data_IF_691478819551
#
_entry.id   IF_691478819551
#
_cell.length_a   1.000
_cell.length_b   1.000
_cell.length_c   1.000
_cell.angle_alpha   90.00
_cell.angle_beta   90.00
_cell.angle_gamma   90.00
#
_symmetry.space_group_name_H-M   'P 1'
#
loop_
_entity.id
_entity.type
_entity.pdbx_description
1 polymer ?
#
# COMPACT_ATOMS: atom_id res chain seq x y z
N UNK A 1 19.81 34.25 -32.57
CA UNK A 1 18.63 35.26 -31.95
C UNK A 1 18.52 34.12 -30.54
N UNK A 2 19.05 34.86 -29.48
CA UNK A 2 19.45 34.60 -28.41
C UNK A 2 17.96 34.48 -27.22
N UNK A 3 17.07 32.86 -26.98
CA UNK A 3 16.27 33.26 -25.97
C UNK A 3 16.33 33.69 -24.80
N UNK A 4 15.88 34.74 -24.52
CA UNK A 4 15.83 35.42 -23.15
C UNK A 4 15.26 34.39 -21.76
N UNK A 5 15.98 33.55 -21.29
CA UNK A 5 15.49 33.03 -20.26
C UNK A 5 14.90 33.96 -19.29
N UNK A 6 13.16 34.48 -18.90
CA UNK A 6 12.91 35.30 -18.19
C UNK A 6 13.19 34.73 -16.69
N UNK A 7 14.71 35.35 -16.49
CA UNK A 7 14.25 35.10 -14.79
C UNK A 7 13.28 35.45 -14.05
N UNK A 8 12.20 34.22 -13.58
CA UNK A 8 11.26 34.59 -13.16
C UNK A 8 11.49 34.18 -11.43
N UNK A 9 11.41 35.33 -10.86
CA UNK A 9 11.43 35.67 -9.47
C UNK A 9 10.01 35.54 -8.76
N UNK A 10 9.73 34.59 -7.82
CA UNK A 10 8.26 34.38 -7.36
C UNK A 10 8.88 34.41 -5.46
N UNK A 11 7.56 34.96 -5.30
CA UNK A 11 7.61 35.31 -3.52
C UNK A 11 6.23 34.98 -2.74
N UNK A 12 6.43 34.13 -1.87
CA UNK A 12 5.16 33.41 -1.02
C UNK A 12 5.44 33.74 0.35
N UNK A 13 4.51 34.29 0.94
CA UNK A 13 4.42 35.14 2.37
C UNK A 13 4.32 34.05 2.94
N UNK A 14 4.71 33.45 3.97
CA UNK A 14 4.33 32.20 5.38
C UNK A 14 4.31 32.69 6.41
N UNK A 15 2.69 32.36 6.97
CA UNK A 15 2.57 33.13 8.37
C UNK A 15 3.12 32.01 9.68
N UNK A 16 3.65 32.82 10.60
CA UNK A 16 3.61 31.93 11.71
C UNK A 16 2.98 30.42 12.10
N UNK A 17 1.50 30.87 11.48
CA UNK A 17 1.35 29.74 11.88
C UNK A 17 0.85 28.38 10.70
N UNK A 18 1.21 29.05 9.22
CA UNK A 18 1.12 28.38 8.20
C UNK A 18 2.51 26.73 8.48
N UNK A 19 3.92 28.05 8.90
CA UNK A 19 4.80 27.59 9.68
C UNK A 19 5.17 26.48 10.53
N UNK A 20 4.10 26.49 11.75
CA UNK A 20 4.09 26.01 12.76
C UNK A 20 3.12 24.65 12.54
N UNK A 21 2.76 24.64 11.58
CA UNK A 21 1.85 23.51 11.22
C UNK A 21 2.61 22.51 10.29
N UNK A 22 3.74 23.20 9.37
CA UNK A 22 4.31 22.14 8.28
C UNK A 22 5.19 21.49 8.75
N UNK A 23 5.66 22.27 10.32
CA UNK A 23 6.63 21.41 11.10
C UNK A 23 6.28 20.38 11.89
N UNK A 24 4.83 20.31 12.52
CA UNK A 24 4.15 19.62 12.89
C UNK A 24 4.90 18.34 12.13
N UNK A 25 4.30 18.15 11.21
CA UNK A 25 4.87 17.08 9.79
C UNK A 25 5.86 16.49 9.60
N UNK A 26 7.05 17.15 9.40
CA UNK A 26 8.23 17.42 8.86
C UNK A 26 8.94 15.85 10.21
N UNK A 27 8.86 15.71 11.09
CA UNK A 27 9.92 14.54 11.85
C UNK A 27 9.26 13.45 11.26
N UNK A 28 8.37 13.50 11.06
CA UNK A 28 7.54 12.12 10.74
C UNK A 28 7.40 11.48 9.54
N UNK A 29 7.13 12.46 8.67
CA UNK A 29 6.48 12.10 7.17
C UNK A 29 7.99 12.42 5.76
N UNK A 30 9.43 12.67 6.38
CA UNK A 30 10.20 12.79 5.93
C UNK A 30 11.28 11.95 5.66
N UNK A 31 12.19 11.58 4.45
CA UNK A 31 13.07 10.38 4.51
C UNK A 31 14.17 11.14 5.27
N UNK A 32 14.71 10.78 5.86
CA UNK A 32 16.43 11.09 7.01
C UNK A 32 17.39 11.73 5.84
N UNK A 33 17.00 11.41 4.03
CA UNK A 33 18.04 11.72 3.52
C UNK A 33 17.24 12.84 2.40
N UNK A 34 18.57 13.97 2.83
CA UNK A 34 17.87 15.02 2.15
C UNK A 34 18.68 15.03 0.26
N UNK A 35 18.90 14.05 0.17
CA UNK A 35 19.41 13.77 -1.18
C UNK A 35 18.64 13.57 -1.97
N UNK A 36 17.54 13.08 -1.96
CA UNK A 36 16.20 12.55 -2.61
C UNK A 36 15.35 13.80 -2.48
N UNK A 37 14.10 13.52 -3.11
CA UNK A 37 12.81 14.57 -3.65
C UNK A 37 11.66 14.64 -1.98
N UNK A 38 11.96 12.59 -1.41
CA UNK A 38 11.32 12.63 -0.29
C UNK A 38 12.47 13.76 1.05
N UNK A 39 12.91 13.98 0.83
CA UNK A 39 13.61 14.29 1.72
C UNK A 39 13.55 15.96 2.31
N UNK A 40 12.29 16.58 1.23
CA UNK A 40 12.22 17.64 0.75
C UNK A 40 10.53 17.96 1.61
N UNK A 41 10.25 19.01 1.03
CA UNK A 41 8.33 19.33 1.31
C UNK A 41 8.01 20.02 -0.14
N UNK A 42 7.10 19.45 -0.59
CA UNK A 42 6.43 20.02 -1.92
C UNK A 42 5.54 21.15 -1.46
N UNK A 43 5.84 22.09 -1.77
CA UNK A 43 4.84 23.34 -2.04
C UNK A 43 4.26 23.68 -3.20
N UNK A 44 2.88 23.55 -3.15
CA UNK A 44 1.94 24.05 -5.00
C UNK A 44 0.97 24.73 -4.28
N UNK A 45 1.04 26.12 -5.15
CA UNK A 45 0.35 26.93 -4.99
C UNK A 45 -0.51 27.44 -6.32
N UNK A 46 -2.07 27.37 -6.15
CA UNK A 46 -3.19 27.65 -6.94
C UNK A 46 -3.87 29.28 -6.92
N UNK A 47 -3.62 30.23 -6.94
CA UNK A 47 -3.83 31.66 -7.22
C UNK A 47 -3.81 31.41 -5.12
N UNK A 48 -4.39 31.63 -4.15
CA UNK A 48 -5.06 31.74 -2.84
C UNK A 48 -4.98 30.04 -2.07
N UNK A 49 -4.65 28.98 -3.13
CA UNK A 49 -5.00 27.78 -2.43
C UNK A 49 -3.40 27.58 -2.19
N UNK A 50 -2.96 26.13 -1.45
CA UNK A 50 -1.91 26.33 -1.49
C UNK A 50 -1.75 24.83 -0.30
N UNK A 51 -1.07 23.73 -0.96
CA UNK A 51 -0.95 22.77 -0.42
C UNK A 51 0.31 22.30 -0.03
N UNK A 52 0.61 21.85 1.65
CA UNK A 52 2.18 21.79 1.82
C UNK A 52 2.07 20.21 2.00
N UNK A 53 2.60 19.45 0.75
CA UNK A 53 2.95 17.91 0.87
C UNK A 53 4.17 17.33 1.63
N UNK A 54 4.27 16.72 2.41
CA UNK A 54 5.03 15.57 2.60
C UNK A 54 4.92 13.99 3.18
N UNK A 55 6.12 13.50 2.32
CA UNK A 55 5.73 11.99 2.78
C UNK A 55 7.16 11.41 2.41
N UNK A 56 7.19 10.09 2.31
CA UNK A 56 8.05 8.99 2.17
C UNK A 56 7.09 7.76 1.38
N UNK A 57 8.24 6.45 1.23
CA UNK A 57 7.47 5.74 0.08
C UNK A 57 6.49 5.10 1.39
N UNK A 58 5.73 5.49 2.15
CA UNK A 58 4.77 4.92 3.32
C UNK A 58 3.56 5.60 3.49
N UNK A 59 3.70 6.66 3.43
CA UNK A 59 2.13 7.61 3.68
C UNK A 59 2.67 9.28 2.85
N UNK A 60 1.87 9.75 2.85
CA UNK A 60 2.04 10.87 2.11
C UNK A 60 0.89 12.04 2.87
N UNK A 61 0.90 12.75 3.43
CA UNK A 61 0.42 14.14 4.44
C UNK A 61 0.59 15.11 3.52
N UNK A 62 -1.12 15.93 3.12
CA UNK A 62 -1.13 16.71 2.17
C UNK A 62 -1.83 18.12 3.59
N UNK A 63 -1.35 19.19 3.67
CA UNK A 63 -2.15 19.87 3.92
C UNK A 63 -2.14 21.41 3.62
N UNK A 64 -4.00 21.63 3.21
CA UNK A 64 -4.19 22.34 3.13
C UNK A 64 -4.65 23.69 3.63
N UNK A 65 -3.96 24.92 2.87
CA UNK A 65 -4.40 26.06 3.75
C UNK A 65 -4.25 26.75 2.61
N UNK A 66 -5.08 28.12 3.03
CA UNK A 66 -5.15 29.84 2.52
C UNK A 66 -4.12 30.07 2.60
N UNK A 67 -3.61 31.10 1.42
CA UNK A 67 -2.91 32.24 1.96
C UNK A 67 -2.94 33.41 0.88
N UNK A 68 -1.77 34.28 0.77
CA UNK A 68 -1.81 35.70 -0.20
C UNK A 68 -1.41 35.12 -1.35
N UNK A 69 -1.89 35.21 -2.71
CA UNK A 69 -1.51 34.73 -3.99
C UNK A 69 -0.14 35.16 -4.33
N UNK A 70 0.83 33.77 -4.88
CA UNK A 70 2.37 33.98 -4.50
C UNK A 70 2.56 35.40 -5.69
N UNK A 71 3.69 36.12 -5.40
CA UNK A 71 3.67 37.54 -6.01
C UNK A 71 4.61 36.71 -7.54
N UNK A 72 5.07 37.66 -8.56
CA UNK A 72 5.73 37.71 -9.33
C UNK A 72 5.89 36.20 -10.44
N UNK A 73 4.40 35.63 -10.25
CA UNK A 73 3.56 34.87 -11.30
C UNK A 73 3.01 35.39 -12.78
N UNK A 74 3.60 35.20 -13.60
CA UNK A 74 2.95 35.40 -15.08
C UNK A 74 2.60 34.45 -15.56
N UNK A 75 1.32 34.11 -15.64
CA UNK A 75 0.21 34.68 -15.16
C UNK A 75 -0.51 34.32 -13.84
N UNK A 76 -0.57 35.30 -13.12
CA UNK A 76 -0.69 35.56 -11.45
C UNK A 76 -1.61 34.11 -11.08
N UNK A 77 -2.51 33.87 -11.25
CA UNK A 77 -3.37 32.09 -11.32
C UNK A 77 -2.69 31.16 -11.40
N UNK A 78 -1.34 31.44 -11.96
CA UNK A 78 -0.75 30.24 -13.04
C UNK A 78 -0.04 29.19 -11.86
N UNK A 79 -0.35 27.59 -11.76
CA UNK A 79 -0.52 26.84 -10.82
C UNK A 79 1.26 26.80 -10.42
N UNK A 80 1.52 26.69 -9.79
CA UNK A 80 2.99 26.59 -9.11
C UNK A 80 3.78 26.17 -8.14
N UNK A 81 4.79 25.29 -8.18
CA UNK A 81 5.27 24.01 -7.45
C UNK A 81 6.75 24.41 -7.03
N UNK A 82 7.09 23.97 -5.66
CA UNK A 82 8.71 24.24 -5.89
C UNK A 82 8.86 22.86 -4.51
N UNK A 83 9.63 22.18 -4.85
CA UNK A 83 10.38 21.33 -3.60
C UNK A 83 10.93 22.65 -2.98
N UNK A 84 10.66 22.65 -1.75
CA UNK A 84 10.67 23.39 -0.51
C UNK A 84 12.10 22.34 0.18
N UNK A 85 13.32 23.19 0.39
CA UNK A 85 14.29 22.49 1.53
C UNK A 85 13.35 22.19 2.96
N UNK A 86 13.90 21.38 3.35
CA UNK A 86 13.54 20.96 4.39
C UNK A 86 14.15 21.48 5.58
N UNK A 87 15.18 21.96 5.47
CA UNK A 87 16.53 22.89 6.50
C UNK A 87 16.04 23.95 6.64
N UNK A 88 15.19 24.78 5.96
CA UNK A 88 14.59 26.09 6.06
C UNK A 88 13.90 25.91 7.62
N UNK A 89 13.20 24.95 7.75
CA UNK A 89 12.60 24.93 8.90
C UNK A 89 12.99 23.67 10.19
N UNK A 90 14.35 23.34 10.21
CA UNK A 90 14.96 22.49 11.14
C UNK A 90 15.18 23.13 12.27
N UNK A 91 14.62 23.48 13.64
CA UNK A 91 15.81 24.08 14.69
C UNK A 91 15.43 25.51 14.55
N UNK A 92 14.82 25.72 13.83
CA UNK A 92 13.97 27.34 14.18
C UNK A 92 12.67 27.41 14.42
N UNK A 93 12.17 28.29 15.35
CA UNK A 93 11.00 28.66 15.96
C UNK A 93 9.67 29.46 14.69
N UNK A 94 8.83 29.02 14.96
CA UNK A 94 7.93 29.35 13.83
C UNK A 94 7.37 30.76 13.88
N UNK A 95 7.83 31.87 12.60
CA UNK A 95 7.50 33.41 12.58
C UNK A 95 6.84 33.33 11.41
N UNK A 96 6.73 34.66 11.02
CA UNK A 96 6.27 35.14 9.80
C UNK A 96 7.66 35.17 8.59
N UNK A 97 7.33 34.31 7.49
CA UNK A 97 8.73 34.70 6.59
C UNK A 97 7.94 34.60 5.23
N UNK A 98 9.08 34.87 4.09
CA UNK A 98 9.25 34.98 2.69
C UNK A 98 10.20 34.23 2.40
N UNK A 99 9.23 33.12 1.40
CA UNK A 99 9.85 32.20 0.49
C UNK A 99 10.01 32.43 -0.89
N UNK A 100 11.37 33.19 -1.49
CA UNK A 100 11.73 33.47 -2.49
C UNK A 100 11.95 32.43 -3.42
N UNK A 101 11.76 31.96 -4.64
CA UNK A 101 12.23 31.15 -5.76
C UNK A 101 12.59 31.99 -6.95
N UNK A 102 14.14 32.06 -7.02
CA UNK A 102 14.19 32.09 -8.29
C UNK A 102 15.09 31.07 -9.72
N UNK A 103 14.23 31.53 -10.55
CA UNK A 103 14.64 30.22 -11.83
C UNK A 103 15.55 30.63 -12.44
N UNK A 104 16.69 30.09 -12.34
CA UNK A 104 18.16 30.23 -13.12
C UNK A 104 18.34 29.06 -14.50
N UNK A 105 19.48 29.06 -15.13
CA UNK A 105 19.40 27.90 -16.48
C UNK A 105 20.14 26.28 -15.22
N UNK A 106 20.90 26.60 -14.22
CA UNK A 106 21.17 25.76 -13.38
C UNK A 106 20.19 25.20 -12.52
N UNK A 107 18.70 25.53 -12.25
CA UNK A 107 17.59 24.96 -11.38
C UNK A 107 17.40 26.03 -10.61
N UNK A 108 16.81 25.96 -9.54
CA UNK A 108 15.71 26.73 -8.91
C UNK A 108 16.78 26.89 -7.43
N UNK A 109 16.57 28.42 -6.94
CA UNK A 109 17.34 29.23 -6.07
C UNK A 109 16.48 29.50 -5.32
N UNK A 110 16.20 28.59 -4.28
CA UNK A 110 15.21 28.83 -2.98
C UNK A 110 16.23 29.63 -2.05
N UNK A 111 15.39 31.20 -1.66
CA UNK A 111 15.95 32.12 -0.40
C UNK A 111 14.57 32.18 0.87
N UNK A 112 15.09 31.77 1.76
CA UNK A 112 14.22 32.32 2.70
C UNK A 112 14.21 33.65 3.65
N UNK A 113 13.76 34.26 4.15
CA UNK A 113 13.94 35.53 4.54
C UNK A 113 12.70 35.79 6.10
N UNK A 114 13.70 35.64 7.08
CA UNK A 114 12.79 35.80 8.16
C UNK A 114 13.76 36.88 9.00
N UNK A 115 13.03 37.22 10.23
CA UNK A 115 13.59 38.37 11.19
C UNK A 115 15.03 38.47 10.95
N UNK A 116 15.53 39.48 10.14
CA UNK A 116 16.94 39.75 9.94
C UNK A 116 17.87 38.31 9.40
N UNK A 117 16.85 37.50 9.21
CA UNK A 117 18.02 36.16 8.62
C UNK A 117 17.75 35.88 7.15
N UNK A 118 18.29 35.47 5.99
CA UNK A 118 18.42 35.52 5.24
C UNK A 118 18.90 33.58 4.78
N UNK A 119 18.63 33.03 4.28
CA UNK A 119 19.30 31.77 3.92
C UNK A 119 19.01 31.52 2.99
N UNK A 120 19.85 31.17 1.50
CA UNK A 120 19.72 30.43 0.05
C UNK A 120 20.34 29.44 -0.06
N UNK A 121 19.39 28.46 -0.46
CA UNK A 121 20.00 26.98 -0.69
C UNK A 121 19.63 26.30 -2.40
N UNK A 122 19.79 25.75 -2.58
CA UNK A 122 19.57 25.19 -4.10
C UNK A 122 18.21 24.45 -3.85
N UNK A 123 17.43 24.24 -5.33
CA UNK A 123 16.38 23.55 -4.93
C UNK A 123 16.57 22.02 -5.27
N UNK A 124 16.05 21.03 -4.79
CA UNK A 124 16.77 19.64 -4.95
C UNK A 124 16.02 19.28 -6.61
N UNK A 125 16.95 18.29 -7.65
CA UNK A 125 16.96 18.50 -9.33
C UNK A 125 15.58 17.70 -9.01
N UNK A 126 15.07 16.56 -8.27
CA UNK A 126 14.23 15.59 -8.14
C UNK A 126 12.80 16.38 -8.40
N UNK A 127 11.92 15.40 -9.63
CA UNK A 127 10.65 15.26 -9.69
C UNK A 127 9.92 15.77 -8.08
N UNK A 128 8.69 16.16 -7.96
CA UNK A 128 7.60 16.18 -7.36
C UNK A 128 7.15 14.91 -7.74
N UNK A 129 6.60 14.26 -6.46
CA UNK A 129 6.05 13.04 -6.56
C UNK A 129 3.97 13.22 -6.55
N UNK A 130 3.63 12.57 -7.35
CA UNK A 130 2.06 12.82 -7.40
C UNK A 130 0.73 12.25 -7.08
N UNK A 131 1.02 13.63 -5.72
CA UNK A 131 0.50 13.33 -4.58
C UNK A 131 -1.34 13.46 -4.93
N UNK A 132 -1.93 13.75 -5.92
CA UNK A 132 -2.87 14.31 -6.84
C UNK A 132 -3.44 13.16 -7.12
N UNK A 133 -2.76 11.83 -7.70
CA UNK A 133 -3.25 10.59 -8.09
C UNK A 133 -3.57 9.57 -6.48
N UNK A 134 -2.44 9.82 -5.78
CA UNK A 134 -2.68 9.60 -4.50
C UNK A 134 -4.17 9.66 -3.40
N UNK A 135 -4.41 10.93 -3.35
CA UNK A 135 -5.36 11.54 -3.18
C UNK A 135 -6.65 11.23 -3.38
N UNK A 136 -6.66 11.22 -5.01
CA UNK A 136 -7.51 10.61 -5.68
C UNK A 136 -8.02 9.33 -5.47
N UNK A 137 -7.48 8.17 -5.34
CA UNK A 137 -7.31 6.65 -5.34
C UNK A 137 -8.25 6.64 -3.97
N UNK A 138 -7.94 7.78 -2.89
CA UNK A 138 -8.41 6.99 -1.52
C UNK A 138 -10.41 7.95 -1.26
N UNK A 139 -10.86 8.06 -2.15
CA UNK A 139 -12.31 8.81 -2.65
C UNK A 139 -13.35 7.82 -2.44
N UNK A 140 -12.98 6.52 -2.36
CA UNK A 140 -14.29 5.21 -2.04
C UNK A 140 -14.27 5.06 -0.48
N UNK A 141 -15.84 4.78 -0.52
CA UNK A 141 -15.87 3.70 1.20
C UNK A 141 -15.86 4.53 2.05
N UNK A 142 -16.08 5.76 2.32
CA UNK A 142 -15.90 6.18 3.63
C UNK A 142 -16.69 6.02 4.76
N UNK A 143 -15.60 5.99 6.06
CA UNK A 143 -16.36 5.44 7.51
C UNK A 143 -15.62 6.70 8.08
N UNK A 144 -16.45 7.23 9.28
CA UNK A 144 -16.24 8.28 10.26
C UNK A 144 -15.91 7.63 11.39
N UNK A 145 -15.06 7.60 12.52
CA UNK A 145 -14.84 7.57 13.33
C UNK A 145 -14.21 8.72 14.12
N UNK A 146 -14.58 9.14 15.29
CA UNK A 146 -13.64 9.80 16.23
C UNK A 146 -12.24 10.23 16.61
N UNK A 147 -11.21 11.27 16.14
CA UNK A 147 -10.08 10.96 16.22
C UNK A 147 -9.32 10.94 17.62
N UNK A 148 -10.08 10.96 18.63
CA UNK A 148 -9.83 10.68 19.98
C UNK A 148 -9.68 8.92 20.32
N UNK A 149 -11.18 8.48 19.76
CA UNK A 149 -11.10 6.77 20.09
C UNK A 149 -9.94 6.07 19.17
N UNK A 150 -9.82 6.82 17.62
CA UNK A 150 -9.40 6.30 16.46
C UNK A 150 -7.68 6.52 17.27
N UNK A 151 -6.87 7.20 17.69
CA UNK A 151 -5.99 7.58 18.65
C UNK A 151 -5.64 6.18 19.41
N UNK A 152 -6.66 6.11 20.16
CA UNK A 152 -6.73 5.06 21.65
C UNK A 152 -6.80 3.96 20.92
N UNK A 153 -7.41 3.66 20.30
CA UNK A 153 -7.70 2.10 19.73
C UNK A 153 -5.80 1.93 18.87
N UNK A 154 -5.20 2.79 18.20
CA UNK A 154 -4.16 2.69 17.46
C UNK A 154 -3.04 1.95 18.57
N UNK A 155 -3.33 3.07 19.79
CA UNK A 155 -2.67 3.09 20.80
C UNK A 155 -2.36 1.60 21.55
N UNK A 156 -3.37 1.13 21.85
CA UNK A 156 -3.68 -0.23 22.49
C UNK A 156 -3.10 -1.23 21.10
N UNK A 157 -3.89 -1.27 19.83
CA UNK A 157 -3.28 -1.97 18.83
C UNK A 157 -1.85 -2.23 18.90
N UNK A 158 -1.11 -1.11 19.03
CA UNK A 158 0.62 -0.93 19.41
C UNK A 158 1.23 -1.51 20.10
N UNK A 159 0.16 -2.04 21.43
CA UNK A 159 1.16 -2.53 22.46
C UNK A 159 1.35 -3.95 22.47
N UNK A 160 2.45 -4.01 22.46
CA UNK A 160 3.28 -5.00 21.82
C UNK A 160 3.53 -6.15 23.36
N UNK A 161 3.52 -7.50 23.35
CA UNK A 161 3.78 -8.83 24.27
C UNK A 161 5.24 -8.54 25.09
N UNK A 162 5.43 -8.86 26.07
CA UNK A 162 6.93 -8.53 26.34
C UNK A 162 7.25 -10.07 25.95
N UNK A 163 8.46 -9.99 25.57
CA UNK A 163 9.44 -10.84 24.69
C UNK A 163 9.36 -11.07 23.39
N UNK A 164 7.82 -10.27 22.71
CA UNK A 164 8.16 -9.79 21.45
C UNK A 164 8.94 -9.34 20.52
N UNK A 165 9.72 -10.01 19.64
CA UNK A 165 10.34 -8.83 18.98
C UNK A 165 9.79 -8.16 17.81
N UNK A 166 10.35 -6.62 17.59
CA UNK A 166 9.09 -6.16 16.58
C UNK A 166 10.17 -5.36 15.58
N UNK A 167 11.40 -5.60 15.90
CA UNK A 167 12.50 -4.70 14.49
C UNK A 167 11.56 -4.55 13.41
N UNK A 168 10.61 -4.86 12.85
CA UNK A 168 10.15 -4.88 11.71
C UNK A 168 8.96 -3.93 11.57
N UNK A 169 8.47 -3.69 12.77
CA UNK A 169 7.27 -2.84 13.04
C UNK A 169 6.09 -3.62 14.17
N UNK A 170 5.08 -2.82 14.27
CA UNK A 170 4.03 -3.96 14.48
C UNK A 170 2.90 -3.51 13.54
N UNK A 171 2.49 -4.43 13.08
CA UNK A 171 1.25 -4.91 11.91
C UNK A 171 -0.07 -5.38 12.53
N UNK A 172 -0.71 -4.87 12.42
CA UNK A 172 -2.36 -5.16 12.63
C UNK A 172 -3.23 -5.42 10.91
N UNK A 173 -4.04 -6.09 10.96
CA UNK A 173 -5.62 -6.15 10.04
C UNK A 173 -6.52 -5.19 10.50
N UNK A 174 -6.62 -4.33 9.81
CA UNK A 174 -7.05 -3.05 9.63
C UNK A 174 -8.57 -3.43 9.19
N UNK A 175 -9.66 -3.72 9.59
CA UNK A 175 -11.07 -3.69 8.46
C UNK A 175 -12.14 -3.05 9.65
N UNK A 176 -13.18 -3.07 9.00
CA UNK A 176 -14.69 -2.99 9.37
C UNK A 176 -15.12 -4.36 9.58
N UNK A 177 -15.44 -4.71 10.63
CA UNK A 177 -16.64 -6.21 11.43
C UNK A 177 -17.10 -5.67 12.17
N UNK A 178 -18.64 -6.18 11.96
CA UNK A 178 -19.86 -6.25 12.61
C UNK A 178 -19.89 -4.67 12.94
N UNK A 179 -19.92 -3.54 12.26
CA UNK A 179 -20.07 -2.01 12.32
C UNK A 179 -19.36 -1.73 13.17
N UNK A 180 -17.88 -2.10 13.43
CA UNK A 180 -16.78 -1.67 13.88
C UNK A 180 -15.67 -1.81 13.26
N UNK A 181 -14.37 -0.56 13.74
CA UNK A 181 -13.52 -0.36 13.17
C UNK A 181 -12.76 -1.17 13.93
N UNK A 182 -12.09 -2.64 13.39
CA UNK A 182 -11.46 -3.28 14.32
C UNK A 182 -9.86 -3.34 13.63
N UNK A 183 -8.59 -3.48 14.43
CA UNK A 183 -7.36 -3.48 14.47
C UNK A 183 -7.18 -5.36 15.25
N UNK A 184 -6.63 -6.17 14.41
CA UNK A 184 -6.08 -7.59 14.39
C UNK A 184 -4.46 -7.45 14.93
N UNK A 185 -3.98 -7.34 15.48
CA UNK A 185 -2.47 -7.72 15.48
C UNK A 185 -2.06 -9.20 15.81
N UNK A 186 -1.52 -10.05 14.48
CA UNK A 186 -1.25 -11.33 15.52
C UNK A 186 0.21 -11.89 15.55
N UNK A 187 0.19 -11.94 16.93
CA UNK A 187 1.91 -11.89 17.81
C UNK A 187 2.04 -13.92 17.77
N UNK A 188 3.28 -14.08 17.17
CA UNK A 188 4.13 -15.56 17.49
C UNK A 188 4.03 -15.81 18.77
N UNK A 189 3.42 -17.36 19.01
CA UNK A 189 3.41 -17.51 20.32
C UNK A 189 2.56 -16.98 21.62
N UNK A 190 2.10 -15.99 20.86
CA UNK A 190 0.80 -15.20 21.90
C UNK A 190 -0.51 -15.25 21.70
N UNK A 191 -1.67 -14.97 22.36
CA UNK A 191 -2.86 -14.81 21.72
C UNK A 191 -2.92 -13.47 21.23
N UNK A 192 -3.64 -13.12 19.99
CA UNK A 192 -4.00 -11.85 18.86
C UNK A 192 -4.12 -10.87 20.13
N UNK A 193 -3.81 -9.75 19.79
CA UNK A 193 -4.21 -8.49 19.84
C UNK A 193 -5.29 -8.08 19.33
N UNK A 194 -7.09 -7.99 19.93
CA UNK A 194 -7.70 -7.45 19.16
C UNK A 194 -8.35 -6.01 19.65
N UNK A 195 -8.12 -5.28 19.12
CA UNK A 195 -9.21 -3.59 19.36
C UNK A 195 -10.26 -3.44 18.67
N UNK A 196 -10.76 -3.04 18.81
CA UNK A 196 -12.26 -2.66 18.47
C UNK A 196 -12.97 -1.19 18.63
N UNK A 197 -13.13 0.02 17.89
CA UNK A 197 -13.95 1.02 18.61
C UNK A 197 -15.05 1.70 17.74
N UNK A 198 -15.80 2.27 17.94
CA UNK A 198 -17.33 2.64 17.15
C UNK A 198 -16.82 3.44 16.24
N UNK A 199 -17.85 3.12 15.35
CA UNK A 199 -17.73 4.63 13.97
C UNK A 199 -18.89 5.27 14.54
N UNK A 200 -19.23 6.75 13.65
CA UNK A 200 -20.35 7.39 13.93
C UNK A 200 -21.26 6.96 13.43
N UNK A 201 -21.26 6.17 12.26
CA UNK A 201 -22.49 5.55 11.39
C UNK A 201 -22.08 4.02 11.17
N UNK A 202 -22.82 3.01 11.42
CA UNK A 202 -22.77 1.55 11.36
C UNK A 202 -22.19 1.51 8.76
N UNK A 203 -21.59 0.57 9.23
CA UNK A 203 -21.30 0.20 7.75
C UNK A 203 -21.08 -1.31 7.41
N UNK A 204 -20.94 -1.21 5.99
CA UNK A 204 -21.37 -3.05 5.61
C UNK A 204 -19.73 -2.81 6.11
N UNK A 205 -19.01 -4.33 6.37
CA UNK A 205 -17.95 -5.19 6.58
C UNK A 205 -17.03 -4.99 5.33
N UNK A 206 -15.42 -4.56 5.29
CA UNK A 206 -14.62 -4.58 4.26
C UNK A 206 -13.65 -5.09 4.22
N UNK A 207 -12.60 -5.12 3.27
CA UNK A 207 -11.61 -6.22 3.19
C UNK A 207 -10.57 -6.01 4.35
N UNK A 208 -9.68 -6.60 4.78
CA UNK A 208 -8.90 -6.28 5.64
C UNK A 208 -7.21 -5.86 5.05
N UNK A 209 -7.38 -4.81 5.56
CA UNK A 209 -5.39 -4.27 4.92
C UNK A 209 -4.73 -4.50 6.36
N UNK A 210 -3.36 -4.61 5.73
CA UNK A 210 -2.10 -4.81 6.92
C UNK A 210 -1.62 -3.60 6.69
N UNK A 211 -1.86 -2.90 8.16
CA UNK A 211 -0.83 -2.06 8.46
C UNK A 211 0.07 -1.68 9.51
N UNK A 212 1.33 -1.22 9.51
CA UNK A 212 2.12 -0.76 10.36
C UNK A 212 0.95 0.39 11.41
N UNK A 213 0.75 -0.45 12.54
CA UNK A 213 -0.17 0.83 13.57
C UNK A 213 0.75 1.49 14.34
N UNK A 214 2.32 1.30 14.26
CA UNK A 214 2.59 2.12 14.89
C UNK A 214 2.93 3.65 13.92
N UNK A 215 3.55 3.02 12.89
CA UNK A 215 3.49 4.50 12.03
C UNK A 215 1.66 5.27 11.57
N UNK A 216 1.28 4.36 11.31
CA UNK A 216 -0.63 4.96 11.40
C UNK A 216 -0.79 6.08 12.81
N UNK A 217 -0.17 5.46 14.12
CA UNK A 217 -0.36 6.37 15.30
C UNK A 217 0.56 7.31 15.28
N UNK A 218 1.26 6.94 14.54
CA UNK A 218 2.33 8.35 14.65
C UNK A 218 1.73 9.48 13.79
N UNK A 219 1.48 8.79 13.03
CA UNK A 219 0.28 9.93 11.38
C UNK A 219 -1.02 10.46 12.32
N UNK A 220 -1.92 9.91 13.46
CA UNK A 220 -3.18 10.03 13.59
C UNK A 220 -2.80 11.27 15.00
N UNK A 221 -1.57 10.68 15.60
CA UNK A 221 -1.84 11.60 17.13
C UNK A 221 -1.49 13.22 16.93
N UNK A 222 -1.38 14.18 15.59
CA UNK A 222 -1.57 14.75 15.07
C UNK A 222 -2.22 15.41 14.76
N UNK A 223 -3.71 14.71 14.22
CA UNK A 223 -4.76 15.07 13.66
C UNK A 223 -5.65 16.24 14.77
N UNK A 224 -6.40 17.64 14.28
CA UNK A 224 -6.53 18.19 15.50
C UNK A 224 -8.53 18.09 15.35
N UNK A 225 -8.92 17.68 14.56
CA UNK A 225 -10.50 17.66 14.47
C UNK A 225 -10.92 16.07 14.99
N UNK A 226 -12.09 16.25 15.80
CA UNK A 226 -13.13 15.97 15.91
C UNK A 226 -13.51 14.54 15.68
N UNK A 227 -13.12 14.56 14.23
CA UNK A 227 -13.55 13.45 13.63
C UNK A 227 -12.87 13.10 12.71
N UNK A 228 -12.12 11.95 12.58
CA UNK A 228 -11.50 11.23 11.06
C UNK A 228 -11.98 10.69 10.04
N UNK A 229 -12.07 11.44 8.91
CA UNK A 229 -13.12 9.97 7.37
C UNK A 229 -11.56 9.49 7.74
N UNK A 230 -12.39 7.74 7.61
CA UNK A 230 -11.45 6.87 7.16
C UNK A 230 -11.50 6.04 5.59
N UNK A 231 -10.99 6.06 4.49
CA UNK A 231 -11.39 5.64 3.46
C UNK A 231 -10.64 4.40 2.90
N UNK A 232 -11.50 3.43 3.07
CA UNK A 232 -11.34 1.66 2.49
C UNK A 232 -11.91 1.18 1.51
N UNK A 233 -10.90 0.59 0.45
CA UNK A 233 -11.09 0.13 -0.97
C UNK A 233 -11.74 -1.06 -0.62
N UNK A 234 -11.94 -1.90 -1.86
CA UNK A 234 -12.03 -3.08 -1.76
C UNK A 234 -11.62 -4.19 -1.86
N UNK A 235 -10.07 -3.42 -1.98
CA UNK A 235 -8.78 -4.01 -2.61
C UNK A 235 -7.83 -3.99 -1.23
N UNK A 236 -6.85 -5.26 -0.84
CA UNK A 236 -6.53 -5.06 0.52
C UNK A 236 -4.74 -4.26 0.29
N UNK A 237 -4.18 -4.22 -0.81
CA UNK A 237 -3.27 -3.06 -1.56
C UNK A 237 -3.14 -1.84 -1.69
N UNK A 238 -4.91 -1.44 -1.83
CA UNK A 238 -4.77 -0.01 -2.32
C UNK A 238 -4.84 1.15 -0.95
N UNK A 239 -4.20 2.14 -1.47
CA UNK A 239 -4.38 3.04 -0.63
C UNK A 239 -5.14 3.45 0.35
N UNK A 240 -5.07 3.89 1.96
CA UNK A 240 -5.30 4.05 2.45
C UNK A 240 -6.11 5.58 2.89
N UNK A 241 -6.94 6.16 2.99
CA UNK A 241 -6.95 7.91 2.96
C UNK A 241 -7.59 8.10 4.54
N UNK A 242 -6.89 8.91 5.14
CA UNK A 242 -7.39 9.52 6.09
C UNK A 242 -7.76 10.95 6.10
N UNK A 243 -8.55 11.65 6.05
CA UNK A 243 -9.04 12.90 6.35
C UNK A 243 -9.24 13.86 7.36
N UNK A 244 -9.01 14.41 8.51
CA UNK A 244 -8.92 15.62 9.36
C UNK A 244 -9.20 17.23 9.07
N UNK A 245 -10.13 17.24 9.14
CA UNK A 245 -10.05 19.13 8.75
C UNK A 245 -9.36 19.51 7.36
N UNK A 246 -8.31 19.95 7.80
CA UNK A 246 -7.53 20.63 6.47
C UNK A 246 -6.50 19.80 5.76
N UNK A 247 -6.69 18.22 6.81
CA UNK A 247 -5.60 17.39 6.42
C UNK A 247 -6.28 16.37 5.50
N UNK A 248 -5.48 15.86 4.89
CA UNK A 248 -5.59 14.43 4.01
C UNK A 248 -4.38 13.69 4.14
N UNK A 249 -4.01 12.73 4.70
CA UNK A 249 -3.40 11.33 4.72
C UNK A 249 -3.47 10.30 3.46
N UNK A 250 -2.46 9.91 2.92
CA UNK A 250 -2.50 8.65 2.65
C UNK A 250 -1.51 7.70 3.04
N UNK A 251 -2.68 6.71 3.41
CA UNK A 251 -1.05 5.15 3.63
C UNK A 251 -1.15 4.13 3.14
N UNK A 252 0.29 3.49 2.61
CA UNK A 252 -0.14 1.95 2.09
C UNK A 252 -0.03 1.37 2.82
N UNK A 253 -0.54 0.49 2.57
CA UNK A 253 -0.39 -1.02 3.11
C UNK A 253 0.22 -1.42 3.26
N UNK A 254 1.14 -2.21 4.53
CA UNK A 254 2.47 -3.20 4.37
C UNK A 254 1.60 -4.46 3.02
N UNK A 255 2.78 -4.67 2.57
CA UNK A 255 2.56 -5.88 1.64
C UNK A 255 3.82 -6.81 2.18
N UNK A 256 3.14 -7.27 3.43
CA UNK A 256 4.19 -8.30 3.81
C UNK A 256 4.73 -9.03 2.97
N UNK A 257 4.44 -9.27 2.17
CA UNK A 257 4.75 -10.44 0.97
C UNK A 257 5.07 -10.20 0.02
N UNK A 258 5.32 -8.92 -0.34
CA UNK A 258 6.07 -7.99 -1.24
C UNK A 258 7.24 -8.73 -1.83
N UNK A 259 8.09 -9.16 -0.93
CA UNK A 259 9.40 -9.58 -1.50
C UNK A 259 9.42 -11.35 -2.14
N UNK A 260 8.40 -11.67 -1.45
CA UNK A 260 7.89 -12.93 -1.85
C UNK A 260 7.26 -13.48 -2.67
N UNK A 261 6.36 -12.41 -3.47
CA UNK A 261 5.65 -11.86 -4.34
C UNK A 261 6.53 -11.54 -4.96
N UNK A 262 7.70 -10.70 -5.33
CA UNK A 262 8.58 -10.38 -6.22
C UNK A 262 9.42 -10.92 -6.71
N UNK A 263 9.94 -11.88 -5.91
CA UNK A 263 10.78 -13.09 -6.10
C UNK A 263 10.25 -14.17 -6.61
N UNK A 264 8.68 -14.84 -6.73
CA UNK A 264 7.89 -15.85 -7.22
C UNK A 264 7.21 -14.78 -8.91
N UNK A 265 7.39 -13.68 -9.33
CA UNK A 265 7.17 -12.84 -10.37
C UNK A 265 8.34 -13.03 -11.15
N UNK A 266 9.45 -12.93 -10.44
CA UNK A 266 10.75 -12.78 -11.08
C UNK A 266 11.24 -14.32 -11.62
N UNK A 267 10.81 -15.20 -10.77
CA UNK A 267 10.91 -16.73 -11.01
C UNK A 267 9.80 -17.41 -12.50
N UNK A 268 8.76 -16.54 -11.99
CA UNK A 268 7.54 -17.04 -13.28
C UNK A 268 8.25 -15.94 -14.76
N UNK A 269 8.50 -15.06 -14.91
CA UNK A 269 9.40 -14.13 -15.61
C UNK A 269 9.96 -15.12 -16.08
N UNK A 270 11.77 -15.68 -15.49
CA UNK A 270 12.18 -16.24 -15.96
C UNK A 270 11.49 -17.49 -16.92
N UNK A 271 10.49 -18.24 -16.10
CA UNK A 271 9.93 -19.47 -16.72
C UNK A 271 9.40 -19.24 -18.19
N UNK A 272 8.36 -18.13 -17.99
CA UNK A 272 7.52 -17.93 -19.07
C UNK A 272 8.29 -16.66 -20.53
N UNK A 273 9.53 -16.56 -20.27
CA UNK A 273 10.12 -16.02 -20.90
C UNK A 273 9.09 -14.40 -21.26
N UNK A 274 9.12 -13.70 -19.90
CA UNK A 274 8.10 -12.38 -20.56
C UNK A 274 8.59 -11.05 -19.29
N UNK A 275 8.36 -10.18 -20.01
CA UNK A 275 9.50 -8.99 -19.15
C UNK A 275 8.20 -8.71 -17.59
N UNK A 276 7.07 -9.03 -17.46
CA UNK A 276 6.16 -8.75 -16.53
C UNK A 276 5.50 -10.00 -16.72
N UNK A 277 4.77 -10.41 -15.30
CA UNK A 277 3.91 -11.24 -15.14
C UNK A 277 2.87 -10.46 -14.31
N UNK A 278 1.32 -10.46 -14.69
CA UNK A 278 0.76 -10.12 -13.38
C UNK A 278 -0.45 -10.81 -12.75
N UNK A 279 -1.15 -11.10 -11.88
CA UNK A 279 -1.63 -11.73 -11.17
C UNK A 279 -3.47 -11.28 -11.15
N UNK A 280 -4.30 -12.32 -11.24
CA UNK A 280 -5.60 -12.61 -11.31
C UNK A 280 -6.30 -11.65 -10.44
N UNK A 281 -7.49 -11.46 -10.12
CA UNK A 281 -8.57 -11.12 -8.69
C UNK A 281 -8.17 -11.63 -7.49
N UNK A 282 -7.55 -12.85 -7.90
CA UNK A 282 -7.55 -14.23 -6.71
C UNK A 282 -5.91 -14.05 -6.45
N UNK A 283 -4.99 -13.39 -6.73
CA UNK A 283 -3.94 -13.61 -6.83
C UNK A 283 -3.07 -14.85 -7.10
N UNK A 284 -3.67 -15.34 -8.55
CA UNK A 284 -3.09 -16.53 -9.31
C UNK A 284 -2.22 -15.79 -10.09
N UNK A 285 -0.85 -16.20 -10.43
CA UNK A 285 -0.49 -16.37 -11.80
C UNK A 285 -0.99 -17.39 -12.72
N UNK A 286 -2.02 -17.13 -14.14
CA UNK A 286 -2.37 -18.28 -14.99
C UNK A 286 -0.84 -18.11 -15.98
N UNK A 287 -0.83 -19.80 -16.01
CA UNK A 287 0.42 -20.42 -16.66
C UNK A 287 -0.02 -21.06 -17.88
N UNK A 288 0.31 -20.43 -19.21
CA UNK A 288 -0.11 -21.35 -20.41
C UNK A 288 0.85 -22.68 -20.46
N UNK A 289 0.62 -23.62 -20.35
CA UNK A 289 1.28 -24.85 -20.91
C UNK A 289 1.11 -24.85 -22.80
N UNK A 290 1.86 -25.17 -23.35
CA UNK A 290 1.48 -25.75 -24.78
C UNK A 290 0.21 -26.30 -25.48
N UNK A 291 0.09 -27.61 -24.24
CA UNK A 291 -1.30 -28.26 -24.41
C UNK A 291 -2.21 -27.97 -24.19
N UNK A 292 -2.73 -26.47 -23.75
CA UNK A 292 -3.93 -26.12 -23.35
C UNK A 292 -4.65 -25.88 -21.79
N UNK A 293 -4.18 -26.78 -20.71
CA UNK A 293 -5.12 -27.36 -19.81
C UNK A 293 -4.93 -25.95 -18.88
N UNK A 294 -5.64 -25.37 -18.15
CA UNK A 294 -5.51 -23.79 -17.23
C UNK A 294 -5.02 -24.45 -16.13
N UNK A 295 -3.36 -23.61 -15.97
CA UNK A 295 -3.00 -23.94 -14.55
C UNK A 295 -2.66 -22.77 -14.03
N UNK A 296 -2.19 -22.31 -12.58
CA UNK A 296 -1.93 -21.47 -11.94
C UNK A 296 -0.92 -21.70 -10.73
N UNK A 297 -0.20 -20.88 -10.92
CA UNK A 297 0.80 -20.71 -10.14
C UNK A 297 0.39 -19.54 -8.58
N UNK A 298 0.44 -19.56 -7.33
CA UNK A 298 0.27 -18.57 -6.07
C UNK A 298 1.50 -18.46 -5.32
N UNK A 299 1.57 -17.35 -4.76
CA UNK A 299 2.40 -17.29 -3.46
C UNK A 299 1.01 -18.27 -2.63
N UNK A 300 1.84 -18.89 -1.55
CA UNK A 300 0.86 -19.75 -0.31
C UNK A 300 1.49 -18.71 1.16
N UNK A 301 1.04 -17.61 1.57
CA UNK A 301 1.29 -16.75 2.74
C UNK A 301 1.28 -17.66 3.93
N UNK A 302 0.46 -18.63 3.89
CA UNK A 302 0.24 -19.25 5.31
C UNK A 302 0.84 -20.60 5.56
N UNK A 303 1.79 -20.93 4.94
CA UNK A 303 2.99 -21.71 5.02
C UNK A 303 4.76 -21.25 5.52
N UNK A 304 4.84 -22.10 6.59
CA UNK A 304 6.52 -21.70 6.61
C UNK A 304 7.33 -22.73 6.75
N UNK A 305 8.44 -23.21 5.86
CA UNK A 305 8.81 -21.75 5.15
C UNK A 305 7.86 -21.68 3.75
N UNK A 306 7.68 -20.08 3.20
CA UNK A 306 6.72 -19.87 2.15
C UNK A 306 6.90 -21.01 1.27
N UNK A 307 5.36 -21.26 0.58
CA UNK A 307 5.78 -21.77 -0.44
C UNK A 307 4.70 -21.14 -2.04
N UNK A 308 5.16 -21.65 -3.32
CA UNK A 308 4.70 -21.47 -4.05
C UNK A 308 3.56 -23.10 -4.53
N UNK A 309 2.21 -22.41 -5.08
CA UNK A 309 1.62 -23.30 -5.03
C UNK A 309 0.85 -23.18 -6.38
N UNK A 310 1.76 -24.74 -7.09
CA UNK A 310 1.10 -25.41 -8.35
C UNK A 310 -0.18 -25.56 -8.37
N UNK A 311 -0.95 -25.08 -8.74
CA UNK A 311 -2.68 -25.87 -9.09
C UNK A 311 -3.29 -25.55 -10.50
N UNK A 312 -3.95 -26.74 -11.00
CA UNK A 312 -5.06 -26.76 -11.47
C UNK A 312 -6.43 -27.30 -11.05
N UNK A 313 -7.70 -26.89 -11.75
CA UNK A 313 -9.05 -27.44 -11.66
C UNK A 313 -8.98 -28.35 -12.04
N UNK A 314 -9.44 -29.52 -11.45
CA UNK A 314 -9.93 -31.40 -12.16
C UNK A 314 -11.45 -31.29 -12.33
N UNK A 315 -12.29 -30.42 -11.34
CA UNK A 315 -13.91 -30.47 -11.87
C UNK A 315 -14.28 -28.90 -10.63
N UNK A 316 -15.15 -28.72 -10.99
CA UNK A 316 -16.10 -27.68 -10.23
C UNK A 316 -17.25 -27.76 -9.83
N UNK A 317 -17.87 -27.16 -9.13
CA UNK A 317 -19.06 -27.66 -8.15
C UNK A 317 -19.29 -28.82 -7.91
N UNK A 318 -18.66 -29.35 -7.64
CA UNK A 318 -18.70 -30.62 -6.82
C UNK A 318 -19.18 -30.55 -5.30
N UNK A 319 -19.98 -30.86 -4.75
CA UNK A 319 -20.00 -30.91 -3.59
C UNK A 319 -19.24 -31.97 -2.84
N UNK A 320 -19.24 -31.66 -1.61
CA UNK A 320 -18.24 -32.11 -0.78
C UNK A 320 -19.60 -33.41 -0.05
N UNK A 321 -18.88 -34.96 -0.43
CA UNK A 321 -19.41 -36.21 -0.53
C UNK A 321 -18.47 -37.14 0.42
N UNK A 322 -18.94 -38.11 0.84
CA UNK A 322 -18.07 -39.29 1.50
C UNK A 322 -17.38 -40.10 0.33
N UNK A 323 -18.23 -40.35 -0.60
CA UNK A 323 -17.94 -40.52 -1.37
C UNK A 323 -16.58 -40.07 -2.72
N UNK A 324 -16.25 -38.81 -2.60
CA UNK A 324 -16.03 -38.10 -3.49
C UNK A 324 -14.28 -38.25 -2.18
N UNK A 325 -14.53 -38.01 -1.25
CA UNK A 325 -13.34 -38.31 -0.36
C UNK A 325 -12.60 -38.96 0.24
N UNK A 326 -13.35 -40.79 -0.45
CA UNK A 326 -12.59 -41.81 -0.78
C UNK A 326 -11.85 -42.19 -2.04
N UNK A 327 -12.59 -41.63 -2.94
CA UNK A 327 -11.67 -41.32 -4.25
C UNK A 327 -10.38 -40.69 -4.30
N UNK A 328 -10.79 -39.23 -3.76
CA UNK A 328 -9.80 -38.16 -3.69
C UNK A 328 -8.84 -39.48 -2.52
N UNK A 329 -8.81 -39.99 -1.52
CA UNK A 329 -7.95 -40.69 -1.11
C UNK A 329 -7.08 -41.81 -1.61
N UNK A 330 -7.86 -42.68 -2.68
CA UNK A 330 -7.20 -43.15 -3.29
C UNK A 330 -6.53 -43.03 -4.25
N UNK A 331 -6.85 -41.67 -4.91
CA UNK A 331 -6.36 -40.94 -5.72
C UNK A 331 -4.64 -40.41 -5.31
N UNK A 332 -4.42 -40.34 -4.16
CA UNK A 332 -3.38 -39.48 -3.35
C UNK A 332 -2.72 -40.53 -2.76
N UNK A 333 -3.33 -41.81 -2.40
CA UNK A 333 -2.58 -42.85 -2.40
C UNK A 333 -1.34 -43.64 -2.95
N UNK A 334 -1.77 -43.39 -4.24
CA UNK A 334 -1.07 -43.57 -5.93
C UNK A 334 -0.26 -42.74 -5.87
N UNK A 335 -0.64 -41.52 -5.82
CA UNK A 335 0.25 -40.19 -6.09
C UNK A 335 1.53 -39.69 -4.94
N UNK A 336 2.49 -39.77 -5.35
CA UNK A 336 3.80 -39.58 -4.74
C UNK A 336 4.15 -38.22 -4.78
N UNK A 337 3.77 -36.80 -5.56
CA UNK A 337 4.33 -35.97 -5.65
C UNK A 337 2.96 -35.09 -5.74
N UNK A 338 1.69 -35.44 -6.48
CA UNK A 338 0.91 -34.10 -6.56
C UNK A 338 -0.55 -34.64 -5.65
N UNK A 339 -1.17 -34.26 -4.88
CA UNK A 339 -1.94 -33.97 -3.61
C UNK A 339 -3.46 -33.35 -4.42
N UNK A 340 -4.67 -34.41 -4.74
CA UNK A 340 -5.60 -33.86 -5.08
C UNK A 340 -6.94 -33.77 -3.70
N UNK A 341 -7.22 -32.58 -3.98
CA UNK A 341 -8.18 -31.82 -2.71
C UNK A 341 -9.30 -31.04 -2.76
N UNK A 342 -10.17 -31.57 -2.06
CA UNK A 342 -11.61 -30.82 -2.17
C UNK A 342 -11.36 -29.20 -1.38
N UNK A 343 -11.82 -28.39 -2.01
CA UNK A 343 -11.85 -26.74 -1.47
C UNK A 343 -12.72 -26.38 -2.19
N UNK A 344 -13.60 -24.95 -1.61
CA UNK A 344 -14.62 -23.88 -2.45
C UNK A 344 -14.99 -24.50 -3.59
N UNK A 345 -15.98 -25.79 -3.34
CA UNK A 345 -16.76 -26.73 -4.14
C UNK A 345 -16.05 -27.00 -5.51
N UNK A 346 -15.17 -27.28 -5.53
CA UNK A 346 -13.86 -27.47 -6.50
C UNK A 346 -12.74 -28.70 -5.79
N UNK A 347 -12.90 -29.37 -6.61
CA UNK A 347 -11.52 -30.32 -6.64
C UNK A 347 -10.07 -29.98 -7.41
N UNK A 348 -8.87 -30.24 -6.72
CA UNK A 348 -7.89 -29.61 -7.66
C UNK A 348 -6.89 -30.35 -6.94
N UNK A 349 -5.80 -30.54 -8.08
CA UNK A 349 -4.37 -31.18 -8.29
C UNK A 349 -3.38 -30.35 -7.95
N UNK A 350 -2.81 -30.07 -6.99
CA UNK A 350 -1.74 -28.88 -6.56
C UNK A 350 -0.55 -29.80 -6.04
N UNK A 351 0.77 -29.10 -6.00
CA UNK A 351 2.02 -29.09 -5.03
C UNK A 351 2.50 -28.22 -5.08
N UNK A 352 3.05 -28.04 -3.78
CA UNK A 352 3.79 -27.26 -2.69
C UNK A 352 5.05 -27.13 -3.03
N UNK A 353 5.81 -25.52 -3.25
CA UNK A 353 7.21 -25.71 -3.31
C UNK A 353 7.76 -24.64 -2.52
N UNK A 354 8.79 -25.04 -2.03
CA UNK A 354 9.37 -24.38 -0.83
C UNK A 354 10.26 -22.40 -2.03
N UNK A 355 9.93 -21.90 -1.95
CA UNK A 355 9.95 -20.37 -2.58
C UNK A 355 11.51 -20.43 -2.85
N UNK A 356 11.80 -20.24 -1.07
CA UNK A 356 13.31 -19.65 -1.00
C UNK A 356 14.48 -21.06 -2.21
N UNK A 357 14.14 -21.90 -2.24
CA UNK A 357 15.06 -23.51 -3.07
C UNK A 357 14.59 -23.72 -4.23
N UNK A 358 13.30 -23.00 -4.79
CA UNK A 358 12.80 -22.95 -5.78
C UNK A 358 13.42 -22.54 -6.95
N UNK A 359 13.70 -23.07 -8.42
CA UNK A 359 14.35 -22.89 -9.54
C UNK A 359 13.30 -22.95 -10.78
N UNK A 360 13.82 -22.42 -11.83
CA UNK A 360 12.79 -22.35 -13.33
C UNK A 360 12.49 -23.74 -13.39
N UNK A 361 13.43 -24.63 -13.35
CA UNK A 361 13.46 -26.42 -13.69
C UNK A 361 12.75 -27.10 -12.85
N UNK A 362 13.06 -26.65 -11.28
CA UNK A 362 11.82 -26.84 -10.04
C UNK A 362 10.28 -26.67 -10.40
N UNK A 363 10.17 -25.81 -10.74
CA UNK A 363 8.83 -24.71 -11.18
C UNK A 363 8.46 -25.51 -11.99
N UNK A 364 8.92 -26.08 -13.44
CA UNK A 364 8.66 -26.60 -14.35
C UNK A 364 8.31 -28.14 -14.38
N UNK A 365 8.62 -28.69 -13.52
CA UNK A 365 8.85 -29.89 -13.50
C UNK A 365 7.73 -30.44 -12.41
N UNK A 366 7.33 -29.47 -11.46
CA UNK A 366 5.84 -29.46 -10.83
C UNK A 366 4.73 -29.25 -11.90
N UNK A 367 4.56 -28.44 -12.86
CA UNK A 367 3.98 -28.12 -13.72
C UNK A 367 3.55 -29.06 -14.90
N UNK A 368 4.49 -29.96 -14.96
CA UNK A 368 4.17 -30.92 -16.03
C UNK A 368 3.29 -32.26 -14.76
N UNK A 369 3.73 -32.33 -13.64
CA UNK A 369 3.09 -33.29 -12.80
C UNK A 369 2.07 -32.90 -12.32
N UNK A 370 1.47 -31.55 -11.89
CA UNK A 370 -0.02 -30.91 -11.88
C UNK A 370 -0.70 -31.35 -13.30
N UNK A 371 0.01 -30.96 -14.12
CA UNK A 371 -0.38 -31.39 -15.87
C UNK A 371 -1.05 -32.55 -16.13
N UNK A 372 0.12 -33.65 -15.77
CA UNK A 372 -0.33 -35.42 -15.91
C UNK A 372 -1.24 -35.55 -14.98
N UNK A 373 -0.97 -35.32 -13.72
CA UNK A 373 -2.59 -34.94 -12.90
C UNK A 373 -3.87 -34.76 -13.45
N UNK A 374 -3.99 -33.75 -13.97
CA UNK A 374 -5.06 -32.90 -14.46
C UNK A 374 -5.36 -34.27 -15.73
N UNK A 375 -4.61 -33.97 -16.55
CA UNK A 375 -5.30 -34.92 -18.08
C UNK A 375 -5.95 -36.46 -17.35
N UNK A 376 -5.06 -36.75 -16.61
CA UNK A 376 -5.39 -38.62 -15.89
C UNK A 376 -7.09 -38.29 -15.08
N UNK A 377 -7.32 -37.46 -14.47
CA UNK A 377 -8.67 -37.61 -13.16
C UNK A 377 -9.26 -36.50 -13.65
N UNK A 378 -8.86 -35.32 -14.60
CA UNK A 378 -10.43 -34.32 -14.72
C UNK A 378 -11.37 -34.97 -15.16
N UNK A 379 -11.00 -36.32 -16.59
CA UNK A 379 -12.52 -36.38 -16.91
C UNK A 379 -13.14 -37.66 -15.90
N UNK A 380 -12.78 -37.98 -15.48
CA UNK A 380 -13.25 -38.66 -14.47
C UNK A 380 -13.86 -38.26 -13.37
N UNK A 381 -13.39 -37.13 -12.61
CA UNK A 381 -13.64 -36.40 -11.71
C UNK A 381 -15.46 -35.52 -11.97
N UNK A 382 -14.72 -35.30 -13.14
CA UNK A 382 -15.71 -34.36 -13.45
C UNK A 382 -17.56 -35.36 -14.16
N UNK A 383 -17.01 -36.28 -14.30
CA UNK A 383 -18.00 -37.07 -15.25
C UNK A 383 -19.17 -37.74 -14.29
N UNK A 384 -18.18 -38.00 -12.75
CA UNK A 384 -18.98 -38.77 -11.45
C UNK A 384 -19.67 -37.79 -11.03
N UNK A 385 -18.88 -36.54 -10.46
CA UNK A 385 -19.05 -35.62 -9.41
C UNK A 385 -19.74 -34.61 -9.62
N UNK A 386 -19.36 -33.89 -10.42
CA UNK A 386 -20.07 -32.38 -11.06
C UNK A 386 -21.39 -32.79 -11.08
N UNK A 387 -22.66 -31.89 -10.61
CA UNK A 387 -23.83 -31.54 -10.80
C UNK A 387 -23.81 -31.67 -12.28
N UNK A 388 -24.89 -32.09 -12.90
CA UNK A 388 -25.23 -32.11 -14.22
C UNK A 388 -26.52 -31.13 -13.91
N UNK A 389 -26.01 -30.10 -14.98
CA UNK A 389 -27.18 -29.18 -14.90
C UNK A 389 -27.94 -29.76 -15.73
N UNK A 390 -29.04 -30.35 -15.30
CA UNK A 390 -30.63 -30.60 -15.66
C UNK A 390 -31.38 -28.85 -15.65
N UNK A 391 -31.48 -28.46 -16.45
CA UNK A 391 -32.25 -26.99 -16.50
C UNK A 391 -33.67 -27.11 -15.84
#
# INVERSE_FOLDING_TARGET
>A
MSAQGTDQRVQIAIDADEWNEVLRWLPFSLTTSEAIAAGHVLLECEGTRRAWVVGDDVHTVVLHRSGPAPSGLVPPDQHFHVLVNSRFFRGRRPQDAVLEVESTEGGRIQTLVTDGVRTTLVEHPGGAFDWRSLVGATRSNSIVVRTDLLAEALSAAAAVPVGVDVSDGVHAWLSVRDGRLRFETPWIEHPWTVVSCSLERSTDDTVSFLVDVRHLKVVTQHLDADTTELYLADEPLHPIGLRSGDVDVVVMPTDRWCRERRALEELLCEFLQEDQVEPDQDGDYAVTTPEGHPMWVRLNPAAQPFTVQVFSVLASRVPATPALFEELNSINANATHVKVLWAADAVMAEIDLVLSTTKVATLGNALELVRRATERYHGVLSAFFTETSED
#
